data_IF_082954271544
#
_entry.id   IF_082954271544
#
_cell.length_a   1.000
_cell.length_b   1.000
_cell.length_c   1.000
_cell.angle_alpha   90.00
_cell.angle_beta   90.00
_cell.angle_gamma   90.00
#
_symmetry.space_group_name_H-M   'P 1'
#
loop_
_entity.id
_entity.type
_entity.pdbx_description
1 polymer ?
#
# COMPACT_ATOMS: atom_id res chain seq x y z
N UNK A 1 -30.05 31.64 -6.37
CA UNK A 1 -28.85 31.17 -6.40
C UNK A 1 -28.80 30.16 -5.15
N UNK A 2 -28.65 29.13 -5.99
CA UNK A 2 -28.76 27.84 -5.13
C UNK A 2 -27.23 27.05 -4.41
N UNK A 3 -27.09 27.52 -3.18
CA UNK A 3 -26.12 27.39 -2.58
C UNK A 3 -25.99 25.61 -2.44
N UNK A 4 -25.25 24.50 -3.17
CA UNK A 4 -25.37 23.12 -3.07
C UNK A 4 -24.47 22.80 -1.55
N UNK A 5 -25.10 22.51 -0.88
CA UNK A 5 -24.40 22.15 0.26
C UNK A 5 -23.76 20.72 -0.02
N UNK A 6 -22.43 21.28 0.05
CA UNK A 6 -21.27 19.88 -0.21
C UNK A 6 -21.75 18.91 1.38
N UNK A 7 -21.77 18.10 0.33
CA UNK A 7 -22.00 16.69 1.04
C UNK A 7 -20.54 16.65 2.10
N UNK A 8 -20.57 16.83 3.46
CA UNK A 8 -19.98 16.90 4.40
C UNK A 8 -19.34 15.38 4.60
N UNK A 9 -17.69 15.11 4.07
CA UNK A 9 -17.15 14.03 4.20
C UNK A 9 -17.08 13.58 5.93
N UNK A 10 -17.30 12.93 6.39
CA UNK A 10 -17.47 12.24 8.62
C UNK A 10 -16.74 11.23 8.32
N UNK A 11 -15.56 11.16 8.25
CA UNK A 11 -14.69 9.85 8.52
C UNK A 11 -14.44 9.88 9.50
N UNK A 12 -14.02 8.75 9.88
CA UNK A 12 -13.48 8.20 11.50
C UNK A 12 -11.40 8.91 11.27
N UNK A 13 -11.42 9.17 12.31
CA UNK A 13 -9.83 9.37 12.95
C UNK A 13 -9.72 8.58 13.59
N UNK A 14 -8.09 8.11 13.85
CA UNK A 14 -7.64 7.36 15.22
C UNK A 14 -6.79 8.01 15.33
N UNK A 15 -6.97 8.35 16.73
CA UNK A 15 -6.03 9.11 17.84
C UNK A 15 -5.06 8.08 18.75
N UNK A 16 -3.94 8.44 19.21
CA UNK A 16 -2.83 7.24 19.72
C UNK A 16 -2.34 8.70 20.82
N UNK A 17 -2.44 7.63 22.21
CA UNK A 17 -2.05 8.13 23.15
C UNK A 17 -0.27 7.50 23.76
N UNK A 18 0.67 8.26 24.52
CA UNK A 18 1.62 7.75 24.55
C UNK A 18 1.69 6.55 25.60
N UNK A 19 0.73 6.05 26.41
CA UNK A 19 0.69 4.98 27.10
C UNK A 19 -0.33 4.14 26.08
N UNK A 20 -0.20 4.14 25.18
CA UNK A 20 -0.51 2.88 24.44
C UNK A 20 -2.36 2.65 24.09
N UNK A 21 -2.82 3.85 24.86
CA UNK A 21 -4.46 3.49 24.22
C UNK A 21 -4.63 4.67 22.79
N UNK A 22 -6.00 3.80 22.37
CA UNK A 22 -6.33 4.10 20.72
C UNK A 22 -7.94 4.36 20.87
N UNK A 23 -7.97 5.57 20.05
CA UNK A 23 -9.29 6.19 19.97
C UNK A 23 -10.39 6.75 18.55
N UNK A 24 -10.91 6.13 18.48
CA UNK A 24 -11.67 6.68 17.51
C UNK A 24 -12.62 7.98 17.17
N UNK A 25 -12.42 8.85 16.04
CA UNK A 25 -13.78 10.11 16.50
C UNK A 25 -13.75 10.09 14.82
N UNK A 26 -15.35 10.39 15.12
CA UNK A 26 -15.89 10.84 13.52
C UNK A 26 -15.69 12.33 13.44
N UNK A 27 -14.97 12.88 12.35
CA UNK A 27 -14.40 14.51 12.51
C UNK A 27 -14.38 14.78 10.57
N UNK A 28 -14.96 16.00 10.50
CA UNK A 28 -15.27 16.77 9.45
C UNK A 28 -13.74 17.02 8.82
N UNK A 29 -13.97 16.03 7.17
CA UNK A 29 -12.57 16.29 6.29
C UNK A 29 -11.70 18.10 6.54
N UNK A 30 -12.45 18.86 6.92
CA UNK A 30 -11.85 20.24 7.05
C UNK A 30 -11.36 20.26 8.40
N UNK A 31 -11.32 19.38 9.44
CA UNK A 31 -11.40 19.25 10.69
C UNK A 31 -9.49 19.80 11.27
N UNK A 32 -9.13 20.65 11.87
CA UNK A 32 -8.00 21.55 11.53
C UNK A 32 -7.29 20.53 13.17
N UNK A 33 -8.62 20.41 13.91
CA UNK A 33 -7.28 19.38 15.24
C UNK A 33 -6.93 18.47 14.98
N UNK A 34 -6.11 18.20 15.53
CA UNK A 34 -5.30 16.77 15.00
C UNK A 34 -4.32 15.93 16.55
N UNK A 35 -5.28 16.81 17.76
CA UNK A 35 -4.69 16.00 19.34
C UNK A 35 -6.07 16.28 19.79
N UNK A 36 -6.54 15.38 20.95
CA UNK A 36 -7.61 15.31 21.79
C UNK A 36 -6.91 15.20 23.48
N UNK A 37 -7.87 14.91 24.39
CA UNK A 37 -7.50 14.53 25.25
C UNK A 37 -7.80 12.76 25.08
N UNK A 38 -7.00 12.23 25.94
CA UNK A 38 -7.03 10.43 26.29
C UNK A 38 -8.30 10.22 26.70
N UNK A 39 -9.05 9.80 26.58
CA UNK A 39 -10.57 9.33 27.28
C UNK A 39 -10.32 8.53 28.28
N UNK A 40 -9.05 7.55 28.20
CA UNK A 40 -8.77 6.63 29.19
C UNK A 40 -7.58 6.86 30.09
N UNK A 41 -6.70 8.07 30.02
CA UNK A 41 -5.64 8.30 31.17
C UNK A 41 -5.61 9.82 30.97
N UNK A 42 -6.20 10.76 30.18
CA UNK A 42 -6.46 12.49 30.12
C UNK A 42 -4.57 12.76 29.47
N UNK A 43 -3.83 11.89 28.95
CA UNK A 43 -2.42 12.08 27.93
C UNK A 43 -2.91 12.64 26.60
N UNK A 44 -2.21 13.75 26.31
CA UNK A 44 -2.72 14.09 24.40
C UNK A 44 -2.17 13.58 24.25
N UNK A 45 -3.64 12.82 23.35
CA UNK A 45 -3.11 11.77 22.11
C UNK A 45 -3.44 12.40 20.62
N UNK A 46 -2.35 12.19 19.41
CA UNK A 46 -2.17 12.34 18.69
C UNK A 46 -2.87 11.57 17.53
N UNK A 47 -3.24 12.37 16.29
CA UNK A 47 -3.98 12.00 15.31
C UNK A 47 -2.93 11.18 14.45
N UNK A 48 -3.45 9.45 14.03
CA UNK A 48 -2.55 8.90 13.73
C UNK A 48 -3.52 8.28 12.19
N UNK A 49 -2.37 7.48 11.44
CA UNK A 49 -2.72 7.20 10.10
C UNK A 49 -3.73 6.16 10.01
N UNK A 50 -5.01 5.83 10.45
CA UNK A 50 -5.54 4.49 10.61
C UNK A 50 -5.06 3.51 9.66
N UNK A 51 -5.55 2.33 10.01
CA UNK A 51 -4.80 1.39 8.86
C UNK A 51 -6.24 1.11 8.95
N UNK A 52 -6.94 1.91 8.46
CA UNK A 52 -8.61 1.23 7.22
C UNK A 52 -8.26 0.37 6.12
N UNK A 53 -8.15 -1.16 6.71
CA UNK A 53 -8.39 -2.14 5.85
C UNK A 53 -6.71 -2.41 5.39
N UNK A 54 -5.98 -3.35 6.37
CA UNK A 54 -5.45 -3.88 5.35
C UNK A 54 -5.98 -4.95 4.08
N UNK A 55 -6.07 -4.40 3.03
CA UNK A 55 -6.44 -4.73 2.20
C UNK A 55 -5.83 -6.21 1.87
N UNK A 56 -6.50 -7.23 1.32
CA UNK A 56 -5.52 -8.25 1.19
C UNK A 56 -4.70 -7.85 -0.55
N UNK A 57 -3.47 -8.14 -0.09
CA UNK A 57 -3.08 -8.50 -1.24
C UNK A 57 -2.89 -8.61 -2.57
N UNK A 58 -3.60 -8.14 -3.84
CA UNK A 58 -3.96 -8.79 -5.15
C UNK A 58 -3.19 -10.39 -5.08
N UNK A 59 -3.98 -11.21 -5.34
CA UNK A 59 -2.93 -12.64 -5.35
C UNK A 59 -2.06 -12.43 -6.07
N UNK A 60 -1.82 -11.99 -7.09
CA UNK A 60 -1.09 -11.62 -8.31
C UNK A 60 0.25 -11.04 -7.61
N UNK A 61 0.24 -9.65 -7.37
CA UNK A 61 1.48 -9.08 -6.59
C UNK A 61 2.28 -10.21 -5.23
N UNK A 62 1.38 -11.07 -4.57
CA UNK A 62 2.07 -11.38 -3.36
C UNK A 62 2.61 -12.93 -4.15
N UNK A 63 1.80 -13.24 -5.05
CA UNK A 63 2.57 -14.23 -5.68
C UNK A 63 4.24 -13.88 -6.57
N UNK A 64 3.73 -12.32 -6.97
CA UNK A 64 5.37 -12.13 -8.18
C UNK A 64 6.31 -11.81 -7.19
N UNK A 65 5.74 -11.42 -5.92
CA UNK A 65 7.15 -11.16 -4.70
C UNK A 65 7.18 -12.55 -3.80
N UNK A 66 6.90 -13.53 -3.68
CA UNK A 66 7.08 -14.79 -3.39
C UNK A 66 8.34 -15.11 -4.37
N UNK A 67 7.88 -15.26 -6.05
CA UNK A 67 8.95 -15.97 -6.73
C UNK A 67 10.04 -15.34 -6.83
N UNK A 68 10.17 -13.61 -6.82
CA UNK A 68 10.83 -13.09 -6.67
C UNK A 68 11.99 -13.07 -5.51
N UNK A 69 11.86 -13.51 -4.21
CA UNK A 69 12.61 -14.10 -3.07
C UNK A 69 13.18 -15.49 -3.79
N UNK A 70 12.17 -16.74 -3.91
CA UNK A 70 12.63 -17.60 -4.18
C UNK A 70 13.47 -17.40 -5.45
N UNK A 71 13.28 -16.94 -6.70
CA UNK A 71 14.29 -17.13 -7.43
C UNK A 71 15.90 -16.61 -7.06
N UNK A 72 16.49 -15.93 -6.13
CA UNK A 72 17.94 -15.87 -6.13
C UNK A 72 18.69 -17.27 -5.83
N UNK A 73 17.83 -17.76 -4.39
CA UNK A 73 18.04 -19.56 -3.90
C UNK A 73 17.54 -20.62 -4.33
N UNK A 74 16.46 -20.27 -5.62
CA UNK A 74 15.84 -21.16 -6.21
C UNK A 74 14.96 -21.35 -7.48
N UNK A 75 15.64 -21.08 -8.35
CA UNK A 75 15.45 -20.53 -9.69
C UNK A 75 14.28 -21.56 -10.36
N UNK A 76 12.93 -21.18 -11.47
CA UNK A 76 12.42 -22.58 -11.75
C UNK A 76 13.49 -22.96 -13.11
N UNK A 77 14.18 -23.84 -13.12
CA UNK A 77 14.77 -24.30 -14.40
C UNK A 77 13.60 -25.00 -15.14
N UNK A 78 13.75 -24.89 -16.29
CA UNK A 78 12.71 -25.01 -17.31
C UNK A 78 13.39 -26.02 -18.54
N UNK A 79 13.32 -27.39 -18.73
CA UNK A 79 13.75 -28.59 -19.38
C UNK A 79 13.10 -28.62 -20.63
N UNK A 80 12.09 -27.92 -20.95
CA UNK A 80 11.66 -27.98 -22.31
C UNK A 80 11.44 -26.60 -22.85
N UNK A 81 11.07 -26.16 -24.01
CA UNK A 81 9.85 -25.18 -24.58
C UNK A 81 9.11 -25.43 -24.91
N UNK A 82 7.94 -25.04 -25.16
CA UNK A 82 6.55 -25.25 -25.25
C UNK A 82 6.89 -25.25 -27.01
N UNK A 83 6.09 -26.32 -27.01
CA UNK A 83 6.54 -27.06 -28.72
C UNK A 83 5.26 -25.88 -29.31
N UNK A 84 4.11 -25.22 -28.85
CA UNK A 84 3.46 -24.92 -28.82
C UNK A 84 3.14 -23.02 -28.34
N UNK A 85 4.52 -22.35 -28.32
CA UNK A 85 4.55 -20.78 -28.21
C UNK A 85 4.04 -20.15 -28.58
N UNK A 86 3.37 -18.93 -28.50
CA UNK A 86 3.51 -17.37 -28.77
C UNK A 86 4.47 -17.01 -29.86
N UNK A 87 3.88 -17.42 -31.46
CA UNK A 87 5.17 -16.88 -32.26
C UNK A 87 5.74 -15.41 -32.32
N UNK A 88 4.91 -14.93 -31.08
CA UNK A 88 5.73 -13.39 -31.17
C UNK A 88 7.25 -13.40 -30.73
N UNK A 89 8.30 -12.92 -31.49
CA UNK A 89 9.35 -12.36 -30.62
C UNK A 89 9.16 -11.88 -29.63
N UNK A 90 10.12 -11.95 -28.74
CA UNK A 90 10.23 -10.83 -27.40
C UNK A 90 10.48 -10.05 -27.99
N UNK A 91 9.76 -8.36 -27.60
CA UNK A 91 10.54 -6.96 -28.09
C UNK A 91 11.66 -6.89 -27.25
N UNK A 92 12.50 -6.74 -28.14
CA UNK A 92 14.21 -6.15 -27.72
C UNK A 92 14.14 -5.02 -27.36
N UNK A 93 14.27 -4.66 -25.91
CA UNK A 93 14.88 -3.12 -25.59
C UNK A 93 16.10 -2.59 -26.13
N UNK A 94 16.07 -1.43 -27.11
CA UNK A 94 17.37 -0.87 -26.99
C UNK A 94 17.68 0.39 -26.39
N UNK A 95 17.45 0.19 -25.19
CA UNK A 95 17.72 1.62 -24.22
C UNK A 95 19.17 1.53 -23.98
N UNK A 96 19.87 2.36 -24.27
CA UNK A 96 21.42 2.34 -23.85
C UNK A 96 21.62 2.21 -22.40
N UNK A 97 20.89 2.49 -21.60
CA UNK A 97 21.22 2.38 -20.26
C UNK A 97 20.68 1.17 -19.48
N UNK A 98 20.29 0.02 -20.39
CA UNK A 98 20.70 -1.08 -20.51
C UNK A 98 22.31 -1.84 -19.99
N UNK A 99 23.15 -0.89 -20.72
CA UNK A 99 25.12 -1.13 -20.47
C UNK A 99 25.37 -0.86 -18.92
N UNK A 100 25.00 -0.32 -18.23
CA UNK A 100 24.57 -0.02 -16.70
C UNK A 100 24.29 -0.65 -15.54
N UNK A 101 23.38 -1.49 -15.92
CA UNK A 101 22.85 -2.64 -15.38
C UNK A 101 23.94 -3.86 -14.87
N UNK A 102 23.71 -3.86 -13.76
CA UNK A 102 25.54 -5.36 -13.65
C UNK A 102 25.05 -6.47 -14.09
N UNK A 103 26.40 -6.55 -14.49
CA UNK A 103 25.93 -7.75 -15.62
C UNK A 103 26.24 -9.51 -14.83
N UNK A 104 25.43 -10.38 -15.14
CA UNK A 104 25.69 -11.59 -14.22
C UNK A 104 27.54 -12.27 -14.81
#
# INVERSE_FOLDING_TARGET
>A
MHQVKRSEAMPFYEFACPDGHRNERLMSMSAAEREIDCPDCGSRAQRVVSVIGSLPSQPGISAAMDNAARSAHEPAVVNSIPRAGNARPTPVSRNPLHSHLPKP
#
